data_IF_017671930196
#
_entry.id   IF_017671930196
#
_cell.length_a   1.000
_cell.length_b   1.000
_cell.length_c   1.000
_cell.angle_alpha   90.00
_cell.angle_beta   90.00
_cell.angle_gamma   90.00
#
_symmetry.space_group_name_H-M   'P 1'
#
loop_
_entity.id
_entity.type
_entity.pdbx_description
1 polymer ?
#
# COMPACT_ATOMS: atom_id res chain seq x y z
N UNK A 1 39.36 3.32 4.25
CA UNK A 1 37.94 3.82 4.24
C UNK A 1 38.18 5.23 3.34
N UNK A 2 37.67 4.74 2.08
CA UNK A 2 37.66 5.88 1.17
C UNK A 2 36.19 6.86 1.08
N UNK A 3 36.92 8.36 1.22
CA UNK A 3 35.44 8.62 0.74
C UNK A 3 34.36 8.80 -0.24
N UNK A 4 34.61 7.64 -1.45
CA UNK A 4 33.91 6.95 -2.33
C UNK A 4 32.81 5.72 -1.64
N UNK A 5 33.95 5.33 -0.50
CA UNK A 5 32.98 4.12 0.25
C UNK A 5 31.98 4.62 1.28
N UNK A 6 31.88 5.77 1.53
CA UNK A 6 31.29 6.87 2.79
C UNK A 6 30.24 7.17 1.77
N UNK A 7 30.35 7.66 0.32
CA UNK A 7 29.38 7.94 -0.69
C UNK A 7 28.55 7.04 -1.18
N UNK A 8 28.97 5.98 -1.25
CA UNK A 8 28.40 4.82 -1.76
C UNK A 8 27.49 3.98 -0.55
N UNK A 9 27.92 4.22 0.65
CA UNK A 9 27.16 4.39 2.00
C UNK A 9 25.67 4.85 2.12
N UNK A 10 26.16 6.08 2.11
CA UNK A 10 25.02 7.41 1.58
C UNK A 10 24.01 6.80 0.90
N UNK A 11 24.05 6.70 0.33
CA UNK A 11 23.84 6.38 -1.50
C UNK A 11 22.80 5.88 -1.25
N UNK A 12 23.21 4.28 -0.35
CA UNK A 12 21.92 3.25 -0.15
C UNK A 12 21.24 3.51 0.67
N UNK A 13 21.52 3.53 1.93
CA UNK A 13 20.52 4.62 3.35
C UNK A 13 19.59 5.69 2.74
N UNK A 14 19.97 6.25 1.58
CA UNK A 14 18.68 7.04 1.04
C UNK A 14 17.72 7.03 0.17
N UNK A 15 18.42 5.28 -1.11
CA UNK A 15 17.86 4.67 -1.35
C UNK A 15 16.85 3.86 -0.79
N UNK A 16 17.00 3.20 0.55
CA UNK A 16 16.41 2.55 1.11
C UNK A 16 15.27 2.99 1.96
N UNK A 17 15.67 4.85 2.24
CA UNK A 17 14.57 5.58 2.83
C UNK A 17 13.29 6.40 1.71
N UNK A 18 13.87 6.55 0.48
CA UNK A 18 13.05 6.44 -0.44
C UNK A 18 12.15 5.38 -0.86
N UNK A 19 12.47 4.17 -0.68
CA UNK A 19 11.66 3.11 -0.98
C UNK A 19 10.89 2.74 0.29
N UNK A 20 11.49 3.09 1.56
CA UNK A 20 9.78 3.12 2.32
C UNK A 20 9.18 3.95 2.59
N UNK A 21 9.53 5.21 2.08
CA UNK A 21 8.65 6.63 2.17
C UNK A 21 7.52 6.09 0.78
N UNK A 22 7.86 5.63 -0.31
CA UNK A 22 7.04 5.50 -1.30
C UNK A 22 6.26 4.45 -0.51
N UNK A 23 6.55 3.03 0.24
CA UNK A 23 5.85 2.30 0.76
C UNK A 23 4.56 2.92 1.51
N UNK A 24 4.95 3.59 1.90
CA UNK A 24 4.03 4.53 2.97
C UNK A 24 3.47 4.97 2.42
N UNK A 25 3.40 6.11 1.93
CA UNK A 25 2.27 6.76 0.73
C UNK A 25 1.45 6.16 -0.17
N UNK A 26 2.09 4.77 -0.78
CA UNK A 26 0.88 4.08 -1.16
C UNK A 26 0.25 3.32 -0.43
N UNK A 27 0.51 3.16 1.16
CA UNK A 27 -0.30 2.09 2.12
C UNK A 27 -1.24 3.21 2.11
N UNK A 28 -1.16 4.59 2.52
CA UNK A 28 -2.03 5.93 2.71
C UNK A 28 -3.03 5.74 1.59
N UNK A 29 -2.33 5.99 0.27
CA UNK A 29 -3.24 6.15 -0.53
C UNK A 29 -4.14 4.94 -1.21
N UNK A 30 -3.57 3.97 -0.99
CA UNK A 30 -5.03 2.68 -0.88
C UNK A 30 -5.79 2.57 0.01
N UNK A 31 -5.56 3.13 1.35
CA UNK A 31 -6.63 3.45 2.49
C UNK A 31 -7.61 4.04 2.20
N UNK A 32 -7.09 5.16 1.43
CA UNK A 32 -7.80 6.55 1.00
C UNK A 32 -8.98 6.19 0.02
N UNK A 33 -8.55 5.15 -1.38
CA UNK A 33 -9.08 4.49 -2.13
C UNK A 33 -10.81 3.33 -1.63
N UNK A 34 -9.67 2.55 -0.56
CA UNK A 34 -10.43 1.68 0.40
C UNK A 34 -12.06 2.53 0.53
N UNK A 35 -11.83 3.82 1.63
CA UNK A 35 -12.50 4.53 2.25
C UNK A 35 -13.53 5.33 1.26
N UNK A 36 -12.60 5.60 0.06
CA UNK A 36 -13.95 6.34 -0.69
C UNK A 36 -14.81 5.60 -1.38
N UNK A 37 -14.07 3.86 -1.69
CA UNK A 37 -15.10 3.33 -2.20
C UNK A 37 -16.12 2.73 -1.39
N UNK A 38 -16.30 2.83 0.46
CA UNK A 38 -16.53 2.32 1.08
C UNK A 38 -16.90 3.79 2.28
N UNK A 39 -18.14 4.72 1.73
CA UNK A 39 -18.14 5.71 2.66
C UNK A 39 -18.72 5.33 3.84
N UNK A 40 -19.98 4.48 3.95
CA UNK A 40 -20.41 3.41 5.23
C UNK A 40 -19.51 2.72 6.22
N UNK A 41 -18.48 2.21 5.41
CA UNK A 41 -17.72 0.91 5.91
C UNK A 41 -18.21 -0.18 5.88
N UNK A 42 -19.29 -0.32 4.90
CA UNK A 42 -19.55 -1.48 4.21
C UNK A 42 -18.92 -2.09 3.22
N UNK A 43 -18.85 -3.37 3.06
CA UNK A 43 -17.92 -4.88 2.22
C UNK A 43 -17.99 -4.04 1.01
N UNK A 44 -16.94 -3.99 0.27
CA UNK A 44 -16.75 -3.85 -1.47
C UNK A 44 -15.86 -5.26 -1.59
N UNK A 45 -16.27 -5.58 -2.91
CA UNK A 45 -15.17 -6.31 -4.09
C UNK A 45 -14.01 -5.42 -3.75
N UNK A 46 -13.18 -7.03 -3.59
CA UNK A 46 -11.26 -6.64 -3.68
C UNK A 46 -11.09 -6.28 -5.38
N UNK A 47 -11.43 -6.67 -6.00
CA UNK A 47 -11.67 -6.63 -7.54
C UNK A 47 -11.69 -4.85 -7.68
N UNK A 48 -12.44 -4.38 -7.13
CA UNK A 48 -13.36 -2.62 -7.29
C UNK A 48 -11.38 -1.84 -6.71
N UNK A 49 -11.49 -2.55 -5.75
CA UNK A 49 -10.01 -1.60 -5.33
C UNK A 49 -8.89 -1.75 -6.14
N UNK A 50 -8.55 -2.99 -6.63
CA UNK A 50 -7.35 -3.14 -7.47
C UNK A 50 -7.38 -2.09 -8.59
N UNK A 51 -9.06 -2.38 -9.07
CA UNK A 51 -9.42 -1.59 -10.66
C UNK A 51 -8.83 -0.03 -10.35
N UNK A 52 -9.58 0.69 -9.05
CA UNK A 52 -9.13 2.04 -8.54
C UNK A 52 -8.28 2.29 -8.46
N UNK A 53 -7.18 1.56 -8.14
CA UNK A 53 -5.94 1.61 -7.39
C UNK A 53 -5.08 1.63 -8.89
N UNK A 54 -5.30 0.93 -9.88
CA UNK A 54 -4.60 0.48 -10.62
C UNK A 54 -5.18 2.03 -11.95
N UNK A 55 -6.10 2.22 -11.85
CA UNK A 55 -6.21 3.15 -12.97
C UNK A 55 -5.68 5.05 -12.30
N UNK A 56 -5.00 4.72 -10.60
CA UNK A 56 -4.47 5.57 -10.05
C UNK A 56 -2.72 5.39 -9.89
N UNK A 57 -2.43 4.12 -10.93
CA UNK A 57 -0.55 4.08 -11.59
C UNK A 57 -0.82 2.96 -10.01
N UNK A 58 -1.13 2.35 -9.48
CA UNK A 58 -0.62 1.14 -8.40
C UNK A 58 -0.81 -0.51 -9.55
N UNK A 59 0.47 -0.73 -9.60
CA UNK A 59 0.16 -2.53 -9.45
C UNK A 59 -0.48 -3.28 -9.25
N UNK A 60 -0.97 -4.08 -9.27
CA UNK A 60 -2.00 -5.47 -8.92
C UNK A 60 -0.70 -6.09 -7.72
N UNK A 61 0.19 -5.94 -8.10
CA UNK A 61 1.14 -6.86 -7.25
C UNK A 61 1.15 -6.29 -6.09
N UNK A 62 1.39 -5.22 -6.04
CA UNK A 62 1.61 -3.93 -5.32
C UNK A 62 0.40 -3.61 -4.36
N UNK A 63 -0.62 -3.78 -4.90
CA UNK A 63 -1.64 -3.61 -4.17
C UNK A 63 -2.58 -4.67 -3.39
N UNK A 64 -2.25 -6.10 -4.04
CA UNK A 64 -2.29 -7.04 -3.39
C UNK A 64 -1.53 -7.48 -2.08
N UNK A 65 -0.02 -7.17 -2.17
CA UNK A 65 0.72 -7.06 -0.95
C UNK A 65 -0.10 -6.34 -0.01
N UNK A 66 -0.04 -5.07 -0.23
CA UNK A 66 -0.65 -3.80 0.64
C UNK A 66 -2.03 -3.97 1.44
N UNK A 67 -2.92 -4.59 0.24
CA UNK A 67 -4.19 -5.40 0.91
C UNK A 67 -4.02 -6.42 1.99
N UNK A 68 -2.73 -7.08 2.25
CA UNK A 68 -2.08 -8.21 3.22
C UNK A 68 -1.74 -7.72 4.04
N UNK A 69 -1.04 -6.28 4.13
CA UNK A 69 -0.51 -5.26 4.90
C UNK A 69 -1.14 -4.65 5.87
N UNK A 70 -2.33 -3.83 5.30
CA UNK A 70 -3.70 -3.29 5.92
C UNK A 70 -4.73 -4.22 6.57
N UNK A 71 -4.61 -5.66 6.10
CA UNK A 71 -5.12 -6.24 7.60
C UNK A 71 -4.54 -7.09 8.53
N UNK A 72 -2.86 -7.02 8.53
CA UNK A 72 -2.05 -7.56 9.75
C UNK A 72 -2.33 -6.55 10.41
N UNK A 73 -2.56 -5.05 9.93
CA UNK A 73 -2.36 -3.72 11.00
C UNK A 73 -4.01 -3.34 11.04
N UNK A 74 -4.64 -4.40 11.15
CA UNK A 74 -6.01 -4.11 11.68
C UNK A 74 -7.00 -3.20 10.92
N UNK A 75 -6.40 -2.23 10.14
CA UNK A 75 -6.49 -1.15 9.37
C UNK A 75 -8.43 -2.02 8.33
N UNK A 76 -8.44 -2.75 8.07
CA UNK A 76 -8.96 -3.59 7.40
C UNK A 76 -8.96 -5.25 7.76
N UNK A 77 -10.57 -5.25 7.11
CA UNK A 77 -10.71 -7.10 7.16
C UNK A 77 -11.20 -7.21 5.51
N UNK A 78 -11.38 -8.93 6.12
CA UNK A 78 -12.13 -9.65 4.49
C UNK A 78 -12.69 -10.43 5.31
N UNK A 79 -14.27 -9.81 5.21
CA UNK A 79 -15.58 -10.25 5.79
C UNK A 79 -15.79 -11.58 5.53
N UNK A 80 -15.05 -11.69 4.15
CA UNK A 80 -15.94 -12.73 3.13
C UNK A 80 -14.75 -13.10 1.74
N UNK A 81 -14.35 -14.02 1.38
CA UNK A 81 -13.42 -14.28 0.16
C UNK A 81 -13.39 -13.32 -0.51
N UNK A 82 -12.52 -12.77 -1.04
CA UNK A 82 -13.06 -11.41 -2.09
C UNK A 82 -13.71 -10.14 -2.17
N UNK A 83 -14.10 -9.85 -0.72
CA UNK A 83 -14.19 -8.91 -0.33
C UNK A 83 -13.71 -8.45 0.91
N UNK A 84 -13.33 -6.90 0.78
CA UNK A 84 -12.45 -5.92 2.07
C UNK A 84 -13.60 -5.28 2.38
N UNK A 85 -13.19 -4.66 3.70
CA UNK A 85 -14.51 -3.43 4.67
C UNK A 85 -13.57 -3.05 5.42
N UNK A 86 -13.36 -1.53 5.53
CA UNK A 86 -12.28 -0.63 6.26
C UNK A 86 -13.23 -1.09 8.01
N UNK A 87 -12.04 -1.09 9.01
CA UNK A 87 -12.32 -1.27 10.30
C UNK A 87 -12.70 -0.40 10.75
#
# INVERSE_FOLDING_TARGET
MTDFDELMRIQRLMASRIAQEVDTDNTIKLLSIIRDLSPTGKKIPKESVILEARAQGMLDTEVLRLLDQLKRDDMITEPEQGYVQPT
#
